data_IF_578566418015
#
_entry.id   IF_578566418015
#
_cell.length_a   1.000
_cell.length_b   1.000
_cell.length_c   1.000
_cell.angle_alpha   90.00
_cell.angle_beta   90.00
_cell.angle_gamma   90.00
#
_symmetry.space_group_name_H-M   'P 1'
#
loop_
_entity.id
_entity.type
_entity.pdbx_description
1 polymer ?
#
# COMPACT_ATOMS: atom_id res chain seq x y z
N UNK A 1 -41.40 21.53 -40.18
CA UNK A 1 -40.31 20.14 -40.45
C UNK A 1 -39.45 20.46 -39.62
N UNK A 2 -38.70 21.81 -39.65
CA UNK A 2 -37.05 22.04 -38.47
C UNK A 2 -37.32 21.66 -37.08
N UNK A 3 -38.40 21.58 -36.90
CA UNK A 3 -38.44 21.49 -34.84
C UNK A 3 -38.90 20.02 -35.09
N UNK A 4 -39.14 19.22 -35.59
CA UNK A 4 -39.47 17.49 -35.65
C UNK A 4 -38.20 16.97 -35.47
N UNK A 5 -37.13 17.49 -36.37
CA UNK A 5 -36.05 16.96 -36.37
C UNK A 5 -34.96 17.51 -35.25
N UNK A 6 -35.25 18.54 -35.01
CA UNK A 6 -34.69 19.22 -34.16
C UNK A 6 -35.27 18.38 -32.40
N UNK A 7 -36.71 17.69 -32.16
CA UNK A 7 -37.12 17.08 -31.34
C UNK A 7 -36.67 15.65 -31.40
N UNK A 8 -36.34 15.09 -32.80
CA UNK A 8 -36.12 13.54 -32.52
C UNK A 8 -34.64 13.57 -32.79
N UNK A 9 -34.06 14.67 -33.14
CA UNK A 9 -32.54 14.54 -32.68
C UNK A 9 -32.10 14.88 -30.94
N UNK A 10 -32.76 15.78 -30.15
CA UNK A 10 -32.77 15.75 -28.61
C UNK A 10 -33.53 14.51 -28.01
N UNK A 11 -34.48 14.04 -28.90
CA UNK A 11 -34.61 12.92 -28.21
C UNK A 11 -33.70 11.14 -28.41
N UNK A 12 -33.38 11.89 -29.31
CA UNK A 12 -32.00 10.54 -30.07
C UNK A 12 -30.65 10.53 -29.11
N UNK A 13 -30.41 12.03 -28.42
CA UNK A 13 -29.03 12.44 -28.17
C UNK A 13 -29.69 11.90 -26.47
N UNK A 14 -30.90 11.86 -26.04
CA UNK A 14 -31.12 11.53 -24.59
C UNK A 14 -31.01 10.32 -23.83
N UNK A 15 -31.14 9.39 -25.34
CA UNK A 15 -30.80 8.02 -25.44
C UNK A 15 -29.73 7.50 -25.12
N UNK A 16 -28.52 8.51 -24.73
CA UNK A 16 -26.56 8.13 -25.02
C UNK A 16 -27.04 8.53 -23.32
N UNK A 17 -25.60 7.35 -22.61
CA UNK A 17 -25.75 6.67 -21.58
C UNK A 17 -25.59 6.97 -20.15
N UNK A 18 -26.82 7.68 -19.53
CA UNK A 18 -26.88 8.02 -17.80
C UNK A 18 -26.37 6.62 -17.40
N UNK A 19 -26.42 5.12 -17.79
CA UNK A 19 -26.72 4.29 -17.34
C UNK A 19 -24.88 3.75 -17.35
N UNK A 20 -24.24 4.12 -18.14
CA UNK A 20 -22.95 3.72 -18.32
C UNK A 20 -21.88 4.60 -17.12
N UNK A 21 -22.47 5.74 -16.82
CA UNK A 21 -21.56 6.72 -16.14
C UNK A 21 -21.88 6.05 -14.53
N UNK A 22 -23.48 5.82 -14.04
CA UNK A 22 -23.88 5.76 -13.11
C UNK A 22 -23.19 4.41 -12.85
N UNK A 23 -23.39 3.42 -14.08
CA UNK A 23 -22.39 2.26 -13.38
C UNK A 23 -20.90 1.79 -13.16
N UNK A 24 -19.92 2.77 -13.90
CA UNK A 24 -18.65 3.02 -13.28
C UNK A 24 -18.93 3.63 -12.09
N UNK A 25 -19.56 4.53 -11.98
CA UNK A 25 -19.52 4.77 -10.52
C UNK A 25 -19.89 3.92 -9.35
N UNK A 26 -20.83 2.96 -9.79
CA UNK A 26 -20.89 2.13 -8.78
C UNK A 26 -20.31 1.20 -8.44
N UNK A 27 -19.50 0.54 -10.01
CA UNK A 27 -18.52 -0.16 -9.88
C UNK A 27 -16.94 -0.01 -9.30
N UNK A 28 -16.98 1.74 -8.96
CA UNK A 28 -15.66 1.81 -8.58
C UNK A 28 -15.90 2.00 -6.66
N UNK A 29 -17.15 2.35 -6.45
CA UNK A 29 -17.31 1.92 -5.40
C UNK A 29 -17.77 0.39 -4.46
N UNK A 30 -18.02 -0.50 -5.14
CA UNK A 30 -18.09 -1.56 -4.82
C UNK A 30 -16.65 -2.36 -4.99
N UNK A 31 -15.45 -1.90 -5.82
CA UNK A 31 -14.10 -2.27 -5.96
C UNK A 31 -13.64 -1.51 -4.93
N UNK A 32 -13.71 -0.38 -4.12
CA UNK A 32 -13.20 0.54 -3.32
C UNK A 32 -13.38 -0.88 -2.28
N UNK A 33 -14.82 -1.10 -1.74
CA UNK A 33 -15.43 -1.82 -0.83
C UNK A 33 -14.65 -3.08 -0.53
N UNK A 34 -14.58 -3.74 -1.95
CA UNK A 34 -13.96 -4.89 -2.16
C UNK A 34 -12.27 -4.82 -1.69
N UNK A 35 -11.83 -4.13 -1.95
CA UNK A 35 -10.64 -3.87 -1.70
C UNK A 35 -10.47 -3.44 -0.15
N UNK A 36 -11.05 -2.47 0.47
CA UNK A 36 -11.26 -2.50 2.01
C UNK A 36 -11.54 -4.30 2.67
N UNK A 37 -12.81 -4.73 2.22
CA UNK A 37 -12.83 -5.83 2.70
C UNK A 37 -11.45 -6.93 2.67
N UNK A 38 -10.50 -6.69 1.70
CA UNK A 38 -9.76 -8.19 1.45
C UNK A 38 -9.93 -8.58 0.08
N UNK A 39 -11.28 -8.79 -0.03
CA UNK A 39 -11.43 -9.23 -1.70
C UNK A 39 -10.61 -9.05 -2.78
N UNK A 40 -9.55 -9.05 -3.00
CA UNK A 40 -8.67 -8.49 -3.89
C UNK A 40 -8.94 -9.03 -5.14
N UNK A 41 -9.26 -10.24 -5.25
CA UNK A 41 -9.92 -10.78 -6.71
C UNK A 41 -11.42 -10.62 -7.10
N UNK A 42 -12.13 -9.99 -6.51
CA UNK A 42 -13.07 -9.59 -6.70
C UNK A 42 -13.09 -8.06 -7.51
N UNK A 43 -12.16 -7.00 -6.12
CA UNK A 43 -12.09 -5.79 -6.65
C UNK A 43 -10.88 -5.61 -8.01
N UNK A 44 -9.98 -6.71 -7.98
CA UNK A 44 -9.84 -6.79 -9.83
C UNK A 44 -10.57 -7.08 -10.57
N UNK A 45 -11.29 -7.84 -10.63
CA UNK A 45 -12.60 -7.68 -11.66
C UNK A 45 -13.08 -6.77 -12.06
N UNK A 46 -13.19 -5.75 -11.19
CA UNK A 46 -14.25 -4.43 -11.09
C UNK A 46 -12.82 -3.59 -11.30
N UNK A 47 -12.13 -3.30 -11.38
CA UNK A 47 -10.84 -2.49 -11.70
C UNK A 47 -11.03 -2.87 -13.06
N UNK A 48 -10.25 -4.04 -13.32
CA UNK A 48 -10.56 -4.73 -14.83
C UNK A 48 -11.41 -3.90 -15.94
N UNK A 49 -12.43 -4.47 -15.51
CA UNK A 49 -14.13 -3.93 -16.11
C UNK A 49 -13.76 -1.93 -16.11
N UNK A 50 -13.87 -1.06 -15.06
CA UNK A 50 -13.23 0.08 -15.37
C UNK A 50 -11.62 0.62 -16.03
N UNK A 51 -11.15 -0.41 -16.45
CA UNK A 51 -9.98 0.04 -17.41
C UNK A 51 -10.04 -0.42 -18.52
N UNK A 52 -11.31 -1.24 -19.15
CA UNK A 52 -11.49 -1.41 -20.50
C UNK A 52 -12.94 -0.80 -21.01
N UNK A 53 -13.70 0.27 -20.04
CA UNK A 53 -14.94 0.93 -20.30
C UNK A 53 -14.52 2.60 -20.84
N UNK A 54 -13.32 2.94 -20.40
CA UNK A 54 -13.37 4.49 -20.69
C UNK A 54 -11.92 4.23 -21.69
N UNK A 55 -11.81 5.19 -22.61
CA UNK A 55 -10.79 5.39 -23.34
C UNK A 55 -9.50 5.66 -22.81
N UNK A 56 -10.05 6.78 -21.66
CA UNK A 56 -8.61 7.12 -20.73
C UNK A 56 -9.22 6.34 -19.56
N UNK A 57 -8.02 5.78 -18.51
CA UNK A 57 -8.02 5.43 -17.49
C UNK A 57 -7.70 6.81 -16.53
N UNK A 58 -9.09 6.30 -15.71
CA UNK A 58 -8.78 7.17 -14.51
C UNK A 58 -6.79 7.28 -13.52
N UNK A 59 -6.57 7.81 -13.29
CA UNK A 59 -5.47 7.97 -12.57
C UNK A 59 -5.31 7.16 -11.31
N UNK A 60 -7.06 7.91 -10.72
CA UNK A 60 -7.21 6.98 -9.06
C UNK A 60 -7.50 5.34 -9.07
N UNK A 61 -8.20 5.12 -10.41
CA UNK A 61 -8.71 3.88 -10.51
C UNK A 61 -7.00 2.91 -11.08
N UNK A 62 -6.08 3.92 -11.97
CA UNK A 62 -4.91 3.32 -11.95
C UNK A 62 -4.29 2.68 -10.85
N UNK A 63 -3.88 3.95 -9.64
CA UNK A 63 -3.86 3.26 -8.53
C UNK A 63 -4.62 2.26 -7.97
N UNK A 64 -5.20 1.98 -7.60
CA UNK A 64 -6.26 1.24 -6.82
C UNK A 64 -6.26 0.12 -7.80
N UNK A 65 -6.11 -0.40 -9.49
CA UNK A 65 -5.49 -1.63 -9.94
C UNK A 65 -4.05 -1.69 -9.47
N UNK A 66 -3.12 -1.34 -9.35
CA UNK A 66 -1.77 -1.08 -8.91
C UNK A 66 -1.64 -1.54 -7.71
N UNK A 67 -2.70 -1.44 -6.89
CA UNK A 67 -2.73 -1.67 -5.20
C UNK A 67 -3.16 -3.09 -4.78
N UNK A 68 -4.25 -3.34 -6.25
CA UNK A 68 -4.81 -4.73 -5.70
C UNK A 68 -4.07 -5.98 -6.58
N UNK A 69 -3.18 -5.56 -7.79
CA UNK A 69 -2.60 -6.61 -8.72
C UNK A 69 -1.44 -6.67 -7.50
N UNK A 70 -0.97 -5.65 -6.19
CA UNK A 70 0.46 -5.70 -5.50
C UNK A 70 0.08 -6.43 -4.50
N UNK A 71 -1.43 -6.71 -3.82
CA UNK A 71 -1.80 -7.53 -2.96
C UNK A 71 -2.37 -8.73 -3.22
N UNK A 72 -2.26 -8.73 -4.26
CA UNK A 72 -2.45 -10.40 -5.22
C UNK A 72 -1.32 -10.72 -5.67
N UNK A 73 0.03 -10.16 -5.00
CA UNK A 73 1.42 -10.59 -5.38
C UNK A 73 1.64 -10.33 -6.81
N UNK A 74 0.62 -10.06 -7.71
CA UNK A 74 1.30 -10.08 -9.20
C UNK A 74 2.10 -8.50 -9.18
N UNK A 75 3.33 -8.77 -9.16
CA UNK A 75 4.04 -7.63 -9.04
C UNK A 75 4.49 -7.09 -10.45
N UNK A 76 4.69 -7.72 -11.69
CA UNK A 76 4.91 -7.68 -12.68
C UNK A 76 3.58 -7.03 -13.39
N UNK A 77 2.49 -7.13 -12.73
CA UNK A 77 1.37 -6.49 -13.26
C UNK A 77 1.28 -4.73 -13.03
N UNK A 78 1.47 -5.18 -11.42
CA UNK A 78 1.36 -3.80 -10.54
C UNK A 78 2.28 -2.76 -11.07
N UNK A 79 3.74 -3.23 -11.48
CA UNK A 79 4.86 -2.07 -11.61
C UNK A 79 4.16 -1.24 -13.06
N UNK A 80 3.62 -1.50 -13.86
CA UNK A 80 3.81 -0.70 -14.85
C UNK A 80 2.30 -0.10 -14.38
N UNK A 81 1.40 -0.35 -13.55
CA UNK A 81 0.74 1.07 -12.98
C UNK A 81 1.03 2.15 -12.43
N UNK A 82 2.51 1.66 -11.74
CA UNK A 82 2.70 3.01 -10.90
C UNK A 82 3.65 3.53 -11.84
N UNK A 83 4.01 2.67 -12.22
CA UNK A 83 5.25 3.73 -13.07
C UNK A 83 5.17 4.73 -14.08
N UNK A 84 3.43 4.88 -15.02
CA UNK A 84 2.30 5.25 -15.12
C UNK A 84 2.14 6.39 -14.50
N UNK A 85 2.13 6.34 -13.05
CA UNK A 85 1.50 7.74 -12.49
C UNK A 85 2.62 8.36 -11.71
N UNK A 86 4.06 7.93 -12.33
CA UNK A 86 4.88 8.74 -11.97
C UNK A 86 4.34 9.88 -12.82
N UNK A 87 3.81 9.95 -13.93
CA UNK A 87 3.94 10.92 -14.88
C UNK A 87 2.49 12.02 -14.56
N UNK A 88 2.49 11.45 -13.49
CA UNK A 88 0.86 12.02 -12.78
C UNK A 88 0.79 13.96 -12.73
N UNK A 89 -0.14 14.34 -13.05
CA UNK A 89 -0.29 16.14 -12.44
C UNK A 89 0.12 15.96 -11.43
N UNK A 90 -0.75 14.59 -10.34
CA UNK A 90 -1.32 15.14 -9.18
C UNK A 90 0.01 14.50 -8.00
N UNK A 91 0.22 15.36 -7.22
CA UNK A 91 1.77 15.19 -7.02
C UNK A 91 0.99 13.56 -5.52
N UNK A 92 -0.44 13.88 -4.93
CA UNK A 92 -0.80 12.75 -3.74
C UNK A 92 -0.17 11.18 -4.83
N UNK A 93 -0.55 11.45 -6.43
CA UNK A 93 -0.47 10.11 -6.82
C UNK A 93 0.65 9.94 -6.85
N UNK A 94 1.68 10.84 -7.54
CA UNK A 94 2.91 10.39 -7.85
C UNK A 94 3.97 9.78 -6.28
N UNK A 95 3.19 10.56 -5.45
CA UNK A 95 3.79 10.52 -3.77
C UNK A 95 3.54 9.08 -3.63
N UNK A 96 2.54 8.32 -3.99
CA UNK A 96 1.79 7.30 -3.12
C UNK A 96 2.37 6.29 -4.84
N UNK A 97 2.79 6.80 -5.92
CA UNK A 97 3.54 5.49 -6.91
C UNK A 97 4.76 5.59 -6.76
N UNK A 98 5.81 6.05 -6.21
CA UNK A 98 7.11 6.25 -6.27
C UNK A 98 6.84 5.33 -4.80
N UNK A 99 6.56 5.67 -3.42
CA UNK A 99 6.25 4.66 -2.42
C UNK A 99 6.15 3.42 -2.62
N UNK A 100 4.68 3.17 -3.89
CA UNK A 100 4.59 1.48 -3.77
C UNK A 100 5.84 1.25 -4.68
N UNK A 101 6.42 1.67 -5.61
CA UNK A 101 7.99 0.96 -6.30
C UNK A 101 9.01 0.89 -5.47
N UNK A 102 9.14 2.07 -4.41
CA UNK A 102 9.94 1.60 -3.63
C UNK A 102 10.07 0.39 -2.74
N UNK A 103 8.84 0.30 -2.07
CA UNK A 103 8.72 -1.28 -1.57
C UNK A 103 8.81 -2.31 -2.58
N UNK A 104 8.34 -1.93 -3.71
CA UNK A 104 8.83 -3.21 -5.02
C UNK A 104 10.08 -3.03 -5.02
N UNK A 105 11.15 -2.50 -4.86
CA UNK A 105 12.14 -2.30 -5.05
C UNK A 105 12.67 -3.01 -3.71
N UNK A 106 12.25 -2.73 -2.59
CA UNK A 106 12.83 -3.65 -1.01
C UNK A 106 12.71 -5.17 -1.48
N UNK A 107 11.65 -5.59 -1.67
CA UNK A 107 11.50 -6.85 -2.56
C UNK A 107 11.82 -7.66 -3.14
N UNK A 108 12.58 -6.56 -4.01
CA UNK A 108 13.24 -7.19 -4.81
C UNK A 108 15.06 -7.34 -4.86
N UNK A 109 15.37 -7.21 -3.57
CA UNK A 109 16.39 -6.73 -2.82
C UNK A 109 17.47 -5.25 -3.16
N UNK A 110 16.64 -4.67 -4.13
CA UNK A 110 17.33 -3.26 -4.34
C UNK A 110 16.88 -2.44 -3.24
N UNK A 111 17.49 -1.99 -2.40
CA UNK A 111 17.50 -1.11 -1.01
C UNK A 111 17.84 0.14 -1.79
N UNK A 112 18.80 0.55 -2.87
CA UNK A 112 19.66 1.60 -3.75
C UNK A 112 18.60 2.37 -4.28
N UNK A 113 17.54 1.62 -5.00
CA UNK A 113 16.46 2.23 -6.07
C UNK A 113 15.17 2.51 -4.88
N UNK A 114 15.12 1.96 -3.72
CA UNK A 114 14.14 1.72 -3.11
C UNK A 114 13.95 3.27 -2.33
N UNK A 115 15.80 3.49 -1.74
CA UNK A 115 15.73 4.85 -1.19
C UNK A 115 15.27 6.05 -1.91
N UNK A 116 15.96 5.65 -3.15
CA UNK A 116 15.81 7.03 -4.32
C UNK A 116 14.59 7.08 -4.49
N UNK A 117 13.82 6.27 -4.66
CA UNK A 117 12.26 6.56 -4.75
C UNK A 117 11.33 6.99 -3.33
N UNK A 118 11.84 6.39 -2.66
CA UNK A 118 11.38 6.95 -1.11
C UNK A 118 11.84 8.52 -1.06
N UNK A 119 13.12 8.63 -1.34
CA UNK A 119 13.20 10.71 -1.56
C UNK A 119 12.52 11.12 -2.36
N UNK A 120 12.40 10.45 -3.17
CA UNK A 120 11.04 11.13 -4.54
C UNK A 120 10.02 11.45 -3.73
N UNK A 121 9.06 10.70 -3.50
CA UNK A 121 7.87 10.74 -2.70
C UNK A 121 8.07 11.52 -0.92
N UNK A 122 9.37 11.40 -0.51
CA UNK A 122 9.68 12.76 0.66
C UNK A 122 9.59 14.36 0.07
N UNK A 123 10.25 14.51 -1.13
CA UNK A 123 10.65 15.81 -1.57
C UNK A 123 9.40 16.00 -2.07
N UNK A 124 8.42 15.70 -2.83
CA UNK A 124 7.04 15.94 -3.41
C UNK A 124 6.13 16.11 -2.02
N UNK A 125 6.25 15.44 -0.87
CA UNK A 125 5.12 15.16 -0.32
C UNK A 125 5.83 14.95 1.27
N UNK A 126 6.43 15.83 2.16
CA UNK A 126 7.81 15.62 3.45
C UNK A 126 6.31 14.98 4.65
N UNK A 127 5.05 14.90 4.19
CA UNK A 127 4.69 14.57 5.61
C UNK A 127 3.77 13.44 4.89
N UNK A 128 4.78 12.34 3.60
CA UNK A 128 4.26 10.85 3.60
C UNK A 128 4.95 10.04 4.73
N UNK A 129 4.24 9.87 5.27
CA UNK A 129 4.23 8.78 7.09
C UNK A 129 5.09 7.51 6.31
N UNK A 130 4.36 6.90 5.58
CA UNK A 130 4.55 5.65 4.79
C UNK A 130 5.94 6.09 4.15
N UNK A 131 6.24 6.87 3.35
CA UNK A 131 7.61 6.89 3.23
C UNK A 131 8.58 7.07 3.62
N UNK A 132 8.62 7.86 4.93
CA UNK A 132 9.42 8.30 5.72
C UNK A 132 9.82 6.89 6.60
N UNK A 133 8.68 6.52 6.86
CA UNK A 133 9.25 5.01 7.59
C UNK A 133 9.88 4.04 6.76
N UNK A 134 9.92 4.10 5.98
CA UNK A 134 9.98 3.00 5.37
C UNK A 134 11.61 3.35 4.05
N UNK A 135 11.94 5.08 4.30
CA UNK A 135 13.41 5.00 4.10
C UNK A 135 14.08 5.40 5.21
N UNK A 136 13.59 5.92 6.38
CA UNK A 136 14.26 5.39 7.54
C UNK A 136 14.53 4.17 7.84
N UNK A 137 13.81 3.33 7.89
CA UNK A 137 13.99 1.57 8.13
C UNK A 137 14.92 1.03 6.87
N UNK A 138 15.21 1.46 5.80
CA UNK A 138 16.12 0.75 4.65
C UNK A 138 17.46 1.71 5.09
N UNK A 139 17.11 3.02 4.92
CA UNK A 139 18.53 3.62 5.12
C UNK A 139 19.48 3.28 6.68
N UNK A 140 18.79 2.82 7.40
CA UNK A 140 19.12 2.27 8.77
C UNK A 140 20.32 1.38 8.71
N UNK A 141 19.96 0.45 7.75
CA UNK A 141 20.32 -0.81 7.41
C UNK A 141 20.86 -1.46 6.08
N UNK A 142 21.17 -0.33 5.17
CA UNK A 142 21.74 0.08 3.53
C UNK A 142 22.90 -0.12 3.80
N UNK A 143 24.01 -1.27 3.39
CA UNK A 143 25.06 -1.86 3.57
C UNK A 143 25.74 -1.00 2.40
N UNK A 144 25.30 0.13 1.45
CA UNK A 144 26.08 0.50 0.46
C UNK A 144 26.27 -0.18 -0.74
N UNK A 145 25.80 -1.32 -0.62
CA UNK A 145 26.56 -2.30 -1.87
C UNK A 145 25.21 -2.54 -3.04
N UNK A 146 25.80 -2.38 -4.03
CA UNK A 146 24.74 -2.20 -5.13
C UNK A 146 24.46 -4.02 -5.17
N UNK A 147 22.99 -3.64 -5.83
CA UNK A 147 22.18 -4.85 -5.80
C UNK A 147 22.77 -5.94 -6.65
N UNK A 148 22.99 -7.29 -5.15
CA UNK A 148 23.26 -8.43 -5.62
C UNK A 148 22.34 -8.85 -6.97
N UNK A 149 22.97 -9.79 -8.15
CA UNK A 149 22.45 -10.05 -8.92
C UNK A 149 21.31 -11.48 -8.29
N UNK A 150 20.09 -11.19 -8.70
CA UNK A 150 18.92 -12.15 -8.61
C UNK A 150 19.39 -13.53 -8.38
N UNK A 151 19.81 -14.56 -7.67
CA UNK A 151 19.42 -15.74 -7.25
C UNK A 151 18.02 -15.96 -6.88
N UNK A 152 16.68 -16.84 -8.08
CA UNK A 152 15.93 -16.95 -7.89
C UNK A 152 15.66 -18.17 -7.02
N UNK A 153 15.75 -18.21 -5.64
CA UNK A 153 15.36 -18.74 -4.66
C UNK A 153 13.82 -18.37 -4.47
N UNK A 154 12.87 -19.58 -5.48
CA UNK A 154 12.02 -19.17 -4.75
C UNK A 154 11.75 -19.36 -3.14
N UNK A 155 11.00 -18.59 -2.44
CA UNK A 155 10.83 -18.54 -1.06
C UNK A 155 9.85 -20.15 -1.20
N UNK A 156 10.82 -21.14 -0.87
CA UNK A 156 10.29 -22.61 -0.94
C UNK A 156 9.14 -22.30 0.75
N UNK A 157 7.79 -23.09 0.10
CA UNK A 157 6.83 -23.00 1.49
C UNK A 157 7.45 -23.59 3.13
N UNK A 158 7.71 -22.90 3.64
CA UNK A 158 7.44 -23.22 4.75
C UNK A 158 6.35 -21.88 5.78
N UNK A 159 5.37 -21.99 5.64
CA UNK A 159 4.65 -21.61 6.21
C UNK A 159 4.49 -21.86 7.93
N UNK A 160 4.88 -21.11 9.17
CA UNK A 160 4.52 -21.22 10.15
C UNK A 160 2.76 -21.25 10.36
N UNK A 161 2.37 -22.08 10.83
CA UNK A 161 0.67 -22.77 11.24
C UNK A 161 0.90 -21.74 12.01
N UNK A 162 0.16 -20.04 11.98
CA UNK A 162 -0.33 -19.32 12.86
C UNK A 162 -1.70 -19.00 13.20
N UNK A 163 -2.41 -19.09 14.34
CA UNK A 163 -3.54 -19.35 14.44
C UNK A 163 -4.51 -17.76 14.69
N UNK A 164 -5.37 -17.78 13.92
CA UNK A 164 -6.48 -17.10 13.75
C UNK A 164 -6.80 -16.11 15.36
N UNK A 165 -6.54 -14.44 14.93
CA UNK A 165 -6.86 -14.09 15.87
C UNK A 165 -7.10 -12.59 15.52
N UNK A 166 -7.43 -11.59 16.33
CA UNK A 166 -8.79 -10.20 15.13
C UNK A 166 -8.20 -9.20 15.12
N UNK A 167 -8.83 -8.30 14.04
CA UNK A 167 -8.41 -7.10 13.45
C UNK A 167 -8.83 -6.03 14.42
N UNK A 168 -8.19 -4.74 14.89
CA UNK A 168 -8.55 -3.56 15.68
C UNK A 168 -8.98 -2.48 14.18
N UNK A 169 -10.28 -2.16 14.68
CA UNK A 169 -10.88 -1.30 13.67
C UNK A 169 -10.89 0.45 14.46
N UNK A 170 -10.51 1.61 13.70
CA UNK A 170 -11.01 2.87 14.39
C UNK A 170 -10.01 3.21 14.79
N UNK A 171 -9.43 4.64 14.83
CA UNK A 171 -8.16 5.25 14.62
C UNK A 171 -7.18 5.74 13.91
N UNK A 172 -7.33 5.85 12.75
CA UNK A 172 -6.13 5.15 11.55
C UNK A 172 -4.97 6.16 11.27
N UNK A 173 -4.62 7.37 11.65
CA UNK A 173 -3.77 8.08 11.31
C UNK A 173 -2.67 8.48 12.30
N UNK A 174 -3.16 9.03 13.22
CA UNK A 174 -2.33 9.44 15.05
C UNK A 174 -1.79 8.10 14.75
N UNK A 175 -2.15 7.10 15.71
CA UNK A 175 -1.81 5.89 16.38
C UNK A 175 -0.76 5.30 15.50
N UNK A 176 -0.77 5.30 14.29
CA UNK A 176 -0.71 4.65 13.02
C UNK A 176 1.56 5.50 12.75
N UNK A 177 0.99 6.19 13.08
CA UNK A 177 2.82 7.45 12.92
C UNK A 177 3.10 7.17 14.30
N UNK A 178 2.61 7.00 15.41
CA UNK A 178 2.98 7.28 16.48
C UNK A 178 3.57 5.38 17.24
N UNK A 179 3.13 4.65 16.69
CA UNK A 179 3.18 3.35 16.60
C UNK A 179 4.48 3.05 15.51
N UNK A 180 4.61 3.70 14.01
CA UNK A 180 5.61 3.78 13.45
C UNK A 180 6.58 4.10 14.01
N UNK A 181 6.66 5.54 14.63
CA UNK A 181 7.82 6.21 15.28
C UNK A 181 8.29 5.08 16.21
N UNK A 182 7.79 4.28 16.83
CA UNK A 182 7.69 3.33 18.20
C UNK A 182 8.89 2.11 17.79
N UNK A 183 8.24 1.56 16.39
CA UNK A 183 8.99 0.55 15.81
C UNK A 183 10.59 0.86 15.52
N UNK A 184 10.46 2.00 14.73
CA UNK A 184 11.62 2.42 14.21
C UNK A 184 12.89 2.84 15.60
N UNK A 185 12.10 3.51 16.56
CA UNK A 185 13.12 3.33 17.77
C UNK A 185 13.25 2.14 18.51
N UNK A 186 12.65 1.00 18.06
CA UNK A 186 13.17 -0.67 18.81
C UNK A 186 14.18 -0.99 17.35
N UNK A 187 13.78 -1.00 16.22
CA UNK A 187 14.70 -1.58 15.31
C UNK A 187 16.08 -0.66 15.62
N UNK A 188 16.25 0.76 15.76
CA UNK A 188 17.43 1.17 16.11
C UNK A 188 18.30 0.60 17.32
N UNK A 189 17.38 0.09 17.96
CA UNK A 189 18.43 -0.84 19.44
C UNK A 189 18.76 -1.91 18.75
N UNK A 190 17.98 -2.88 17.55
CA UNK A 190 18.36 -4.11 17.01
C UNK A 190 19.68 -3.95 16.27
N UNK A 191 21.21 -4.61 16.43
CA UNK A 191 21.24 -4.78 15.51
C UNK A 191 21.43 -5.85 14.15
N UNK A 192 20.32 -5.26 13.31
CA UNK A 192 19.66 -5.95 12.16
C UNK A 192 20.68 -5.69 11.14
N UNK A 193 20.63 -6.92 10.31
CA UNK A 193 20.94 -7.01 8.69
C UNK A 193 20.46 -6.91 7.69
N UNK A 194 20.86 -5.83 6.39
CA UNK A 194 19.98 -5.36 5.61
C UNK A 194 18.92 -6.10 5.21
N UNK A 195 19.05 -7.33 5.10
CA UNK A 195 18.11 -8.51 4.35
C UNK A 195 17.13 -8.83 5.59
N UNK A 196 17.47 -8.97 6.44
CA UNK A 196 16.53 -8.85 7.79
C UNK A 196 15.51 -7.50 7.90
N UNK A 197 15.86 -6.56 7.72
CA UNK A 197 15.15 -5.35 7.55
C UNK A 197 14.26 -5.18 6.35
N UNK A 198 14.99 -5.66 5.37
CA UNK A 198 13.81 -6.14 4.01
C UNK A 198 12.72 -7.35 4.75
N UNK A 199 13.01 -8.47 4.85
CA UNK A 199 11.83 -9.54 5.54
C UNK A 199 10.52 -8.91 6.17
N UNK A 200 11.83 -8.27 7.49
CA UNK A 200 10.60 -7.74 8.51
C UNK A 200 9.90 -6.71 7.74
N UNK A 201 10.18 -5.75 6.90
CA UNK A 201 9.15 -5.03 6.12
C UNK A 201 8.36 -5.53 5.23
N UNK A 202 8.75 -6.74 4.77
CA UNK A 202 7.22 -7.59 4.00
C UNK A 202 6.58 -7.96 4.67
N UNK A 203 7.31 -8.58 5.81
CA UNK A 203 5.75 -8.68 7.36
C UNK A 203 5.11 -8.09 7.22
N UNK A 204 5.44 -6.97 7.89
CA UNK A 204 4.66 -5.78 8.24
C UNK A 204 4.00 -5.48 7.61
N UNK A 205 3.81 -5.62 6.24
CA UNK A 205 3.02 -5.01 5.07
C UNK A 205 2.40 -6.11 4.95
N UNK A 206 1.84 -7.03 5.55
CA UNK A 206 0.94 -8.13 5.28
C UNK A 206 0.42 -8.62 6.72
N UNK A 207 0.40 -7.53 7.60
CA UNK A 207 -0.57 -7.64 8.97
C UNK A 207 0.12 -8.46 9.67
N UNK A 208 1.45 -9.59 9.26
CA UNK A 208 1.92 -10.71 9.87
C UNK A 208 3.00 -9.75 10.89
N UNK A 209 3.35 -8.99 11.78
CA UNK A 209 4.12 -8.87 13.00
C UNK A 209 4.49 -10.18 13.39
N UNK A 210 5.97 -10.43 13.74
CA UNK A 210 6.64 -11.40 14.39
C UNK A 210 6.07 -11.39 15.83
N UNK A 211 5.46 -12.25 16.42
CA UNK A 211 4.85 -12.26 18.08
C UNK A 211 6.56 -12.36 18.60
N UNK A 212 7.37 -12.57 18.18
CA UNK A 212 8.19 -11.58 19.03
C UNK A 212 8.78 -10.26 19.61
N UNK A 213 7.68 -9.07 18.75
CA UNK A 213 8.26 -8.10 18.94
C UNK A 213 6.65 -7.73 19.74
N UNK A 214 6.05 -8.32 19.88
CA UNK A 214 4.65 -8.49 20.79
C UNK A 214 5.10 -8.68 22.29
N UNK A 215 5.36 -9.37 22.65
CA UNK A 215 5.41 -9.66 23.97
C UNK A 215 6.08 -8.57 24.81
N UNK A 216 7.55 -7.60 24.31
CA UNK A 216 8.21 -6.68 25.39
C UNK A 216 6.99 -5.23 25.42
N UNK A 217 5.67 -5.31 24.50
CA UNK A 217 5.18 -4.33 25.05
C UNK A 217 4.35 -4.90 26.42
N UNK A 218 4.01 -5.49 26.59
CA UNK A 218 2.90 -6.17 27.97
C UNK A 218 3.37 -6.16 29.17
N UNK A 219 5.12 -6.37 28.83
CA UNK A 219 5.79 -5.77 30.53
C UNK A 219 5.90 -4.59 30.66
N UNK A 220 5.55 -3.91 29.60
CA UNK A 220 6.32 -2.22 30.04
C UNK A 220 4.72 -1.85 31.32
N UNK A 221 3.36 -2.55 30.91
CA UNK A 221 2.37 -2.37 31.77
C UNK A 221 1.89 -2.99 32.47
N UNK A 222 2.43 -3.38 33.65
CA UNK A 222 2.47 -3.81 34.98
C UNK A 222 3.59 -3.97 35.96
N UNK A 223 3.53 -2.98 36.30
CA UNK A 223 4.61 -3.37 37.63
C UNK A 223 3.41 -2.94 38.69
N UNK A 224 3.18 -3.94 39.78
CA UNK A 224 2.10 -3.87 40.01
C UNK A 224 3.00 -2.91 41.31
N UNK A 225 2.24 -1.92 42.05
CA UNK A 225 2.23 -1.52 43.25
C UNK A 225 1.93 -1.85 44.46
N UNK A 226 3.23 -2.61 44.60
CA UNK A 226 3.36 -3.48 46.01
C UNK A 226 3.88 -2.19 46.72
N UNK A 227 2.97 -2.30 47.88
CA UNK A 227 3.75 -1.43 49.51
C UNK A 227 3.87 -0.30 49.73
N UNK A 228 2.67 -0.29 50.87
CA UNK A 228 2.90 0.85 52.06
C UNK A 228 2.81 1.96 51.65
N UNK A 229 1.91 3.05 53.36
CA UNK A 229 1.40 2.50 54.34
C UNK A 229 0.94 3.83 54.92
N UNK A 230 0.25 3.40 56.11
CA UNK A 230 -0.29 4.57 57.25
C UNK A 230 -0.51 6.22 56.60
N UNK A 231 -1.37 6.71 57.59
CA UNK A 231 -2.11 6.41 58.90
C UNK A 231 -3.64 7.15 58.69
#
# INVERSE_FOLDING_TARGET
MIYLVFAAWIWLNELLPLNQITQNNQARQEAQAAYQAGQYKHALKLYIYLSNTTTTLDPGVRLNLGHTYFKLKQYRKAKPQYETLLQSDRSDLRTAAATQLGVMACLEGDSATALTLFQQALLENPDNESARYNFELIKTYYSGRAPAPKTHQQASTQQPKLVNKPRPMGGQQVERSDRQDEVLRRFKRLNLSEEQALQLLDAMRGDDLPYALTRSARHAETKPKEGENRW
#
